data_IF_757880381080
#
_entry.id   IF_757880381080
#
_cell.length_a   1.000
_cell.length_b   1.000
_cell.length_c   1.000
_cell.angle_alpha   90.00
_cell.angle_beta   90.00
_cell.angle_gamma   90.00
#
_symmetry.space_group_name_H-M   'P 1'
#
loop_
_entity.id
_entity.type
_entity.pdbx_description
1 polymer ?
#
# COMPACT_ATOMS: atom_id res chain seq x y z
N UNK A 1 20.20 51.64 -21.38
CA UNK A 1 21.50 51.18 -21.40
C UNK A 1 22.23 49.99 -21.12
N UNK A 2 22.69 48.92 -22.13
CA UNK A 2 22.11 47.79 -22.73
C UNK A 2 22.44 46.18 -22.69
N UNK A 3 21.95 45.56 -22.52
CA UNK A 3 21.95 44.10 -22.94
C UNK A 3 23.66 43.25 -22.54
N UNK A 4 23.60 42.29 -22.20
CA UNK A 4 24.54 41.38 -22.18
C UNK A 4 24.06 40.04 -21.94
N UNK A 5 23.95 39.18 -22.78
CA UNK A 5 23.72 37.69 -22.64
C UNK A 5 25.42 36.88 -23.21
N UNK A 6 25.51 35.87 -22.40
CA UNK A 6 26.61 35.38 -23.11
C UNK A 6 26.19 34.14 -23.60
N UNK A 7 26.65 33.73 -24.61
CA UNK A 7 26.79 32.75 -25.88
C UNK A 7 27.34 31.29 -25.13
N UNK A 8 26.84 30.39 -25.56
CA UNK A 8 27.35 29.21 -25.95
C UNK A 8 28.81 28.84 -25.97
N UNK A 9 29.14 27.57 -25.27
CA UNK A 9 29.92 26.52 -25.96
C UNK A 9 29.58 25.51 -25.42
N UNK A 10 29.94 24.38 -26.39
CA UNK A 10 29.33 23.07 -26.43
C UNK A 10 30.32 22.38 -26.15
N UNK A 11 30.45 21.36 -25.08
CA UNK A 11 31.86 20.05 -24.42
C UNK A 11 31.49 18.71 -25.48
N UNK A 12 32.44 18.11 -25.97
CA UNK A 12 32.70 17.03 -26.81
C UNK A 12 31.74 15.93 -26.45
N UNK A 13 31.15 15.17 -27.75
CA UNK A 13 30.67 14.05 -27.75
C UNK A 13 31.49 12.95 -27.09
N UNK A 14 31.37 11.65 -26.33
CA UNK A 14 32.15 10.33 -26.30
C UNK A 14 32.05 9.64 -27.36
N UNK A 15 33.19 9.10 -27.93
CA UNK A 15 33.68 8.11 -28.53
C UNK A 15 32.78 6.74 -29.01
N UNK A 16 32.71 6.63 -30.14
CA UNK A 16 31.58 5.62 -30.73
C UNK A 16 31.72 4.07 -29.93
N UNK A 17 31.17 3.49 -29.39
CA UNK A 17 31.37 2.22 -29.13
C UNK A 17 31.12 1.06 -30.28
N UNK A 18 32.08 0.18 -30.45
CA UNK A 18 32.34 -0.37 -31.99
C UNK A 18 32.22 -2.01 -31.23
N UNK A 19 30.92 -2.39 -31.94
CA UNK A 19 30.75 -3.62 -31.96
C UNK A 19 31.81 -4.62 -32.79
N UNK A 20 31.70 -5.87 -32.15
CA UNK A 20 33.12 -6.55 -32.82
C UNK A 20 32.49 -7.68 -33.77
N UNK A 21 33.17 -7.80 -35.40
CA UNK A 21 32.74 -7.94 -36.16
C UNK A 21 32.69 -9.82 -36.28
N UNK A 22 32.32 -10.57 -37.61
CA UNK A 22 31.76 -11.97 -36.99
C UNK A 22 33.23 -12.90 -37.40
N UNK A 23 33.71 -14.08 -36.88
CA UNK A 23 34.89 -14.54 -37.03
C UNK A 23 34.45 -14.93 -38.36
N UNK A 24 36.14 -15.29 -38.89
CA UNK A 24 36.47 -15.74 -40.11
C UNK A 24 35.89 -17.18 -40.20
N UNK A 25 35.21 -17.62 -41.31
CA UNK A 25 34.90 -19.10 -42.06
C UNK A 25 36.02 -19.64 -42.43
N UNK A 26 36.31 -20.94 -41.76
CA UNK A 26 37.85 -21.35 -41.88
C UNK A 26 37.60 -22.13 -43.23
N UNK A 27 38.71 -21.84 -44.31
CA UNK A 27 39.01 -22.52 -45.43
C UNK A 27 38.70 -23.69 -45.70
N UNK A 28 38.25 -24.19 -46.85
CA UNK A 28 38.06 -25.62 -47.35
C UNK A 28 39.89 -25.43 -48.02
N UNK A 29 40.24 -26.90 -47.61
CA UNK A 29 41.56 -27.26 -48.84
C UNK A 29 41.37 -27.07 -50.15
N UNK A 30 42.08 -26.75 -50.89
CA UNK A 30 42.60 -26.92 -52.32
C UNK A 30 42.85 -27.75 -52.64
N UNK A 31 42.63 -28.93 -53.64
CA UNK A 31 43.14 -30.44 -53.60
C UNK A 31 44.01 -30.25 -55.00
N UNK A 32 45.51 -29.82 -54.75
CA UNK A 32 46.39 -29.99 -55.46
C UNK A 32 46.85 -31.72 -55.83
N UNK A 33 46.72 -31.36 -57.56
CA UNK A 33 47.47 -33.00 -58.36
C UNK A 33 48.33 -32.83 -58.15
N UNK A 34 49.25 -34.09 -57.62
CA UNK A 34 51.01 -34.09 -57.29
C UNK A 34 50.32 -35.39 -58.48
N UNK A 35 51.21 -35.20 -59.88
CA UNK A 35 51.55 -36.26 -60.68
C UNK A 35 52.93 -37.23 -60.18
N UNK A 36 53.02 -38.48 -59.53
CA UNK A 36 54.11 -39.56 -59.47
C UNK A 36 53.80 -40.37 -59.21
N UNK A 37 54.33 -41.56 -60.23
CA UNK A 37 54.37 -42.65 -61.42
C UNK A 37 55.16 -43.50 -60.18
N UNK A 38 54.76 -44.86 -59.72
CA UNK A 38 55.95 -45.57 -58.72
C UNK A 38 54.86 -46.83 -59.39
N UNK A 39 55.93 -47.76 -60.08
CA UNK A 39 55.15 -49.38 -60.22
C UNK A 39 54.94 -50.47 -58.88
N UNK A 40 54.16 -51.00 -59.47
CA UNK A 40 54.47 -52.54 -58.51
C UNK A 40 53.81 -52.22 -57.00
N UNK A 41 52.70 -53.75 -56.41
CA UNK A 41 52.40 -55.04 -56.91
C UNK A 41 51.62 -55.86 -56.65
N UNK A 42 50.74 -56.51 -57.70
CA UNK A 42 49.93 -57.41 -57.40
C UNK A 42 49.28 -58.38 -56.19
N UNK A 43 49.98 -58.55 -54.97
CA UNK A 43 50.25 -59.39 -53.83
C UNK A 43 49.40 -58.84 -52.99
N UNK A 44 48.59 -57.95 -52.73
CA UNK A 44 48.14 -57.23 -51.20
C UNK A 44 46.56 -57.74 -51.69
N UNK A 45 46.01 -58.86 -51.88
CA UNK A 45 44.59 -59.28 -51.71
C UNK A 45 44.59 -59.85 -50.34
N UNK A 46 44.84 -59.22 -49.17
CA UNK A 46 44.45 -59.65 -48.06
C UNK A 46 43.59 -58.84 -47.34
N UNK A 47 42.31 -59.15 -47.05
CA UNK A 47 41.50 -58.08 -46.07
C UNK A 47 41.60 -58.29 -45.06
N UNK A 48 42.13 -56.76 -44.90
CA UNK A 48 42.28 -56.75 -43.43
C UNK A 48 41.34 -55.99 -42.73
N UNK A 49 40.79 -56.85 -41.96
CA UNK A 49 39.35 -56.77 -40.99
C UNK A 49 40.23 -55.83 -39.92
N UNK A 50 39.91 -54.12 -40.33
CA UNK A 50 40.64 -53.38 -38.89
C UNK A 50 39.32 -53.22 -37.99
N UNK A 51 39.74 -53.96 -37.21
CA UNK A 51 39.35 -53.54 -35.70
C UNK A 51 38.37 -52.30 -35.27
N UNK A 52 37.35 -51.92 -34.97
CA UNK A 52 36.86 -50.50 -34.75
C UNK A 52 37.35 -49.66 -33.41
N UNK A 53 37.53 -48.26 -33.64
CA UNK A 53 38.65 -47.83 -32.98
C UNK A 53 38.17 -48.11 -31.63
N UNK A 54 38.64 -47.96 -30.70
CA UNK A 54 38.30 -48.12 -28.86
C UNK A 54 37.21 -46.15 -28.92
N UNK A 55 36.37 -46.88 -27.77
CA UNK A 55 35.68 -45.42 -27.37
C UNK A 55 36.24 -44.32 -27.08
N UNK A 56 36.10 -43.08 -27.52
CA UNK A 56 36.93 -41.63 -27.05
C UNK A 56 36.86 -41.57 -25.41
N UNK A 57 37.84 -41.68 -24.40
CA UNK A 57 37.93 -41.95 -23.53
C UNK A 57 37.52 -40.18 -23.09
N UNK A 58 36.66 -40.39 -22.34
CA UNK A 58 36.16 -38.95 -21.65
C UNK A 58 37.14 -38.42 -20.69
N UNK A 59 37.96 -37.11 -20.85
CA UNK A 59 38.47 -36.45 -20.27
C UNK A 59 37.99 -36.01 -19.27
N UNK A 60 38.22 -35.88 -17.66
CA UNK A 60 37.72 -35.65 -16.25
C UNK A 60 37.46 -34.21 -16.62
N UNK A 61 36.25 -33.89 -16.53
CA UNK A 61 36.09 -32.12 -16.63
C UNK A 61 36.74 -31.97 -15.33
N UNK A 62 36.93 -30.28 -15.26
CA UNK A 62 38.30 -29.80 -14.23
C UNK A 62 36.67 -29.94 -12.94
N UNK A 63 37.15 -29.96 -11.74
CA UNK A 63 36.58 -29.77 -10.58
C UNK A 63 36.72 -28.36 -9.84
N UNK A 64 37.97 -28.15 -10.61
CA UNK A 64 38.14 -26.90 -9.61
C UNK A 64 37.31 -25.33 -10.41
N UNK A 65 37.21 -25.87 -11.11
CA UNK A 65 35.69 -24.67 -11.79
C UNK A 65 34.63 -24.66 -10.87
N UNK A 66 34.32 -25.69 -10.36
CA UNK A 66 32.73 -26.13 -9.21
C UNK A 66 33.46 -25.70 -7.78
N UNK A 67 34.67 -25.81 -7.80
CA UNK A 67 35.46 -25.02 -6.17
C UNK A 67 35.12 -24.02 -6.37
N UNK A 68 35.74 -23.04 -7.46
CA UNK A 68 36.22 -21.61 -7.66
C UNK A 68 34.17 -21.36 -7.68
N UNK A 69 33.41 -22.34 -8.47
CA UNK A 69 32.21 -21.61 -8.11
C UNK A 69 31.22 -21.13 -7.08
N UNK A 70 31.60 -22.45 -6.19
CA UNK A 70 30.84 -22.60 -5.20
C UNK A 70 31.37 -21.64 -3.76
N UNK A 71 32.72 -21.24 -4.05
CA UNK A 71 33.84 -20.13 -3.20
C UNK A 71 33.05 -19.17 -3.16
N UNK A 72 32.80 -18.59 -4.79
CA UNK A 72 32.06 -17.16 -4.85
C UNK A 72 30.94 -17.30 -4.89
N UNK A 73 29.72 -17.77 -4.90
CA UNK A 73 28.27 -18.27 -4.07
C UNK A 73 28.56 -17.98 -3.40
N UNK A 74 29.63 -18.71 -1.85
CA UNK A 74 29.21 -18.44 -1.06
C UNK A 74 29.40 -16.99 -0.19
N UNK A 75 30.97 -16.53 -0.88
CA UNK A 75 31.31 -15.59 -0.57
C UNK A 75 30.12 -14.24 -1.00
N UNK A 76 29.33 -14.43 -1.81
CA UNK A 76 28.26 -13.92 -2.40
C UNK A 76 27.79 -13.52 -1.82
N UNK A 77 26.96 -14.78 -1.11
CA UNK A 77 25.99 -15.01 -0.62
C UNK A 77 26.06 -14.33 1.27
N UNK A 78 27.13 -14.59 1.43
CA UNK A 78 27.86 -14.26 3.04
C UNK A 78 27.59 -12.09 2.49
N UNK A 79 28.21 -11.61 2.00
CA UNK A 79 28.42 -10.61 1.86
C UNK A 79 26.63 -10.08 1.57
N UNK A 80 26.42 -10.61 0.48
CA UNK A 80 25.06 -10.19 0.33
C UNK A 80 24.29 -9.98 1.55
N UNK A 81 23.90 -10.93 2.49
CA UNK A 81 23.35 -11.19 3.77
C UNK A 81 23.88 -10.14 5.16
N UNK A 82 25.42 -9.81 4.42
CA UNK A 82 26.00 -9.04 5.72
C UNK A 82 25.00 -7.46 5.30
N UNK A 83 25.47 -7.35 3.86
CA UNK A 83 25.21 -5.59 3.78
C UNK A 83 23.44 -5.48 3.75
N UNK A 84 22.96 -6.79 3.65
CA UNK A 84 21.33 -6.47 4.02
C UNK A 84 21.18 -6.28 5.63
N UNK A 85 22.03 -6.50 6.13
CA UNK A 85 21.84 -6.16 7.81
C UNK A 85 22.19 -5.07 8.30
N UNK A 86 22.85 -4.29 7.42
CA UNK A 86 23.55 -2.65 7.44
C UNK A 86 22.20 -1.98 7.11
N UNK A 87 22.27 -2.20 6.19
CA UNK A 87 21.23 -1.42 4.72
C UNK A 87 19.71 -1.32 4.93
N UNK A 88 19.15 -2.65 5.61
CA UNK A 88 17.49 -2.65 5.58
C UNK A 88 17.10 -1.98 7.18
N UNK A 89 16.66 -1.18 7.52
CA UNK A 89 15.85 -0.59 8.40
C UNK A 89 15.16 -1.69 9.58
N UNK A 90 16.12 -1.50 10.80
CA UNK A 90 15.13 -2.45 12.16
C UNK A 90 13.92 -2.78 11.51
N UNK A 91 13.21 -4.02 11.83
CA UNK A 91 12.26 -4.52 11.79
C UNK A 91 11.16 -3.76 13.01
N UNK A 92 9.99 -3.22 12.10
CA UNK A 92 8.77 -3.01 13.30
C UNK A 92 8.61 -3.90 14.42
N UNK A 93 8.36 -3.26 15.80
CA UNK A 93 8.12 -4.21 17.08
C UNK A 93 7.07 -5.51 16.32
N UNK A 94 6.76 -6.73 17.07
CA UNK A 94 5.50 -7.19 17.05
C UNK A 94 4.47 -6.73 17.88
N UNK A 95 3.41 -6.65 16.97
CA UNK A 95 2.33 -6.23 17.61
C UNK A 95 1.88 -6.71 19.53
N UNK A 96 1.44 -5.75 20.48
CA UNK A 96 1.48 -5.86 21.48
C UNK A 96 2.58 -6.51 22.56
N UNK A 97 3.88 -6.14 22.25
CA UNK A 97 4.94 -6.23 22.69
C UNK A 97 5.33 -5.11 23.49
N UNK A 98 6.32 -5.21 24.54
CA UNK A 98 7.01 -4.39 25.45
C UNK A 98 7.00 -2.78 24.41
N UNK A 99 7.96 -3.52 23.58
CA UNK A 99 8.53 -1.88 22.75
C UNK A 99 7.17 -1.40 21.60
N UNK A 100 6.05 -1.94 21.57
CA UNK A 100 5.23 -1.53 20.25
C UNK A 100 4.25 -0.81 21.60
N UNK A 101 3.74 -1.43 22.58
CA UNK A 101 2.72 -0.93 24.05
C UNK A 101 3.50 0.89 23.89
N UNK A 102 4.91 0.86 24.47
CA UNK A 102 5.64 2.04 24.42
C UNK A 102 5.68 2.86 23.31
N UNK A 103 5.86 2.56 22.13
CA UNK A 103 6.06 3.36 20.68
C UNK A 103 4.25 3.71 20.99
N UNK A 104 3.52 3.15 21.24
CA UNK A 104 1.80 3.48 20.84
C UNK A 104 1.70 4.26 22.28
N UNK A 105 2.07 4.72 23.57
CA UNK A 105 1.89 5.51 24.70
C UNK A 105 2.61 6.77 23.68
N UNK A 106 4.09 6.73 23.13
CA UNK A 106 4.28 7.97 22.79
C UNK A 106 3.43 8.50 21.50
N UNK A 107 3.05 8.06 21.03
CA UNK A 107 2.15 8.07 19.62
C UNK A 107 1.01 8.69 20.30
N UNK A 108 0.51 8.61 21.31
CA UNK A 108 -0.80 8.52 22.10
C UNK A 108 -0.23 10.31 22.25
N UNK A 109 0.71 10.48 23.21
CA UNK A 109 1.11 11.56 23.64
C UNK A 109 1.12 12.37 22.13
N UNK A 110 1.93 12.30 21.46
CA UNK A 110 2.39 13.02 20.41
C UNK A 110 0.59 13.22 19.71
N UNK A 111 -0.16 12.78 19.54
CA UNK A 111 -1.23 12.76 18.56
C UNK A 111 -2.32 14.03 19.80
N UNK A 112 -2.05 13.74 20.84
CA UNK A 112 -3.19 14.54 22.00
C UNK A 112 -2.04 15.72 21.93
N UNK A 113 -1.08 16.34 21.86
CA UNK A 113 -0.35 17.04 21.64
C UNK A 113 -0.72 18.40 20.26
N UNK A 114 -1.03 17.64 19.31
CA UNK A 114 -1.42 18.34 18.12
C UNK A 114 -2.58 19.15 18.31
N UNK A 115 -2.33 20.70 17.35
CA UNK A 115 -3.13 21.71 17.87
C UNK A 115 -4.66 21.43 16.90
N UNK A 116 -4.77 20.83 16.26
CA UNK A 116 -5.92 20.50 15.81
C UNK A 116 -6.98 19.32 16.53
N UNK A 117 -6.22 18.49 17.06
CA UNK A 117 -6.85 17.70 18.23
C UNK A 117 -7.47 18.40 19.47
N UNK A 118 -6.27 19.66 20.40
CA UNK A 118 -6.59 20.41 21.35
C UNK A 118 -7.39 20.98 21.06
N UNK A 119 -7.66 21.66 19.95
CA UNK A 119 -8.57 22.79 19.24
C UNK A 119 -10.30 22.04 19.65
N UNK A 120 -10.54 21.00 18.52
CA UNK A 120 -11.47 19.92 18.91
C UNK A 120 -11.83 19.37 20.21
N UNK A 121 -11.15 19.29 20.83
CA UNK A 121 -11.12 19.51 22.08
C UNK A 121 -11.99 19.96 23.33
N UNK A 122 -11.13 21.31 22.66
CA UNK A 122 -11.48 22.56 23.62
C UNK A 122 -13.02 23.35 23.00
N UNK A 123 -13.07 23.08 22.02
CA UNK A 123 -14.41 23.22 21.59
C UNK A 123 -15.57 22.24 21.37
N UNK A 124 -15.50 20.83 22.27
CA UNK A 124 -16.03 19.72 22.07
C UNK A 124 -17.03 19.57 23.46
N UNK A 125 -17.94 18.31 23.37
CA UNK A 125 -18.27 17.90 24.56
C UNK A 125 -17.32 17.21 24.89
N UNK A 126 -16.74 16.96 26.21
CA UNK A 126 -15.86 15.82 26.56
C UNK A 126 -17.41 15.02 27.56
N UNK A 127 -17.31 13.56 26.70
CA UNK A 127 -18.05 12.64 26.93
C UNK A 127 -17.90 11.65 28.48
N UNK A 128 -16.45 11.99 28.54
CA UNK A 128 -16.00 11.12 30.39
C UNK A 128 -15.81 12.28 30.93
N UNK A 129 -15.80 13.16 30.97
CA UNK A 129 -16.19 14.38 32.09
C UNK A 129 -17.06 14.69 32.55
N UNK A 130 -18.35 14.46 33.67
CA UNK A 130 -19.16 15.10 34.27
C UNK A 130 -18.75 16.83 34.52
N UNK A 131 -17.93 17.08 33.81
CA UNK A 131 -17.66 18.88 33.78
C UNK A 131 -18.07 19.88 32.43
N UNK A 132 -19.52 20.08 32.84
CA UNK A 132 -19.52 20.89 31.90
C UNK A 132 -18.72 22.56 31.75
N UNK A 133 -17.88 22.24 30.39
CA UNK A 133 -16.94 23.71 30.33
C UNK A 133 -17.78 25.02 30.35
N UNK A 134 -18.10 25.61 31.57
CA UNK A 134 -17.94 26.44 31.17
C UNK A 134 -18.68 28.01 30.37
N UNK A 135 -19.32 28.44 29.95
CA UNK A 135 -19.70 29.76 28.99
C UNK A 135 -19.02 30.17 28.17
N UNK A 136 -18.93 29.76 26.87
CA UNK A 136 -18.05 30.60 25.91
C UNK A 136 -19.22 30.43 24.50
N UNK A 137 -20.42 31.47 24.84
CA UNK A 137 -21.06 32.09 23.90
C UNK A 137 -21.77 31.05 22.93
N UNK A 138 -23.16 31.50 22.97
CA UNK A 138 -24.39 31.23 22.13
C UNK A 138 -23.70 30.97 20.55
N UNK A 139 -24.05 30.00 20.53
CA UNK A 139 -24.05 29.19 19.19
C UNK A 139 -22.93 28.24 18.35
N UNK A 140 -22.30 27.76 19.04
CA UNK A 140 -20.73 27.02 18.75
C UNK A 140 -21.45 25.31 19.18
N UNK A 141 -21.67 24.62 17.96
CA UNK A 141 -21.77 23.16 18.07
C UNK A 141 -20.52 22.64 18.72
N UNK A 142 -20.95 21.86 19.57
CA UNK A 142 -19.47 21.23 20.35
C UNK A 142 -19.20 20.04 19.37
N UNK A 143 -17.76 19.63 19.46
CA UNK A 143 -17.23 18.34 18.87
C UNK A 143 -17.83 17.33 20.08
N UNK A 144 -18.18 16.19 19.46
CA UNK A 144 -18.11 15.17 20.48
C UNK A 144 -16.60 14.32 20.23
N UNK A 145 -15.51 14.02 21.03
CA UNK A 145 -15.08 12.40 20.53
C UNK A 145 -15.58 11.44 20.46
N UNK A 146 -15.18 10.51 19.51
CA UNK A 146 -15.77 9.23 18.93
C UNK A 146 -14.35 8.25 20.25
N UNK A 147 -14.69 7.29 20.38
CA UNK A 147 -13.82 6.65 20.88
C UNK A 147 -14.14 4.84 19.96
N UNK A 148 -12.67 4.95 19.53
CA UNK A 148 -12.47 3.84 18.49
C UNK A 148 -11.85 3.07 19.24
N UNK A 149 -11.86 3.10 20.93
CA UNK A 149 -10.95 1.86 21.51
C UNK A 149 -12.15 1.11 22.63
N UNK A 150 -13.50 1.27 22.18
CA UNK A 150 -14.86 0.69 23.46
C UNK A 150 -14.71 -0.91 23.03
N UNK A 151 -14.16 -1.30 22.01
CA UNK A 151 -14.78 -2.75 21.92
C UNK A 151 -13.24 -3.43 21.74
N UNK A 152 -12.44 -3.33 22.34
CA UNK A 152 -10.97 -3.47 22.23
C UNK A 152 -10.25 -4.04 23.63
N UNK A 153 -10.82 -3.96 24.98
CA UNK A 153 -10.25 -3.60 26.13
C UNK A 153 -10.44 -5.19 26.52
N UNK A 154 -10.11 -6.36 26.49
CA UNK A 154 -10.07 -7.45 26.95
C UNK A 154 -8.97 -7.56 28.06
N UNK A 155 -8.26 -6.58 28.59
CA UNK A 155 -7.69 -6.24 29.78
C UNK A 155 -8.08 -4.53 30.51
N UNK A 156 -9.72 -4.87 31.10
CA UNK A 156 -10.22 -3.95 31.58
C UNK A 156 -9.52 -3.80 32.93
N UNK A 157 -8.42 -3.09 33.14
CA UNK A 157 -7.65 -2.59 34.04
C UNK A 157 -8.97 -1.41 35.03
N UNK A 158 -10.04 -1.95 35.96
CA UNK A 158 -10.78 -1.26 36.94
C UNK A 158 -10.57 -2.25 37.79
N UNK A 159 -9.14 -2.22 38.65
CA UNK A 159 -9.21 -2.70 39.98
C UNK A 159 -10.57 -1.37 40.53
N UNK A 160 -11.44 -2.28 41.26
CA UNK A 160 -11.52 -3.29 42.40
C UNK A 160 -13.07 -3.49 42.49
N UNK A 161 -13.29 -4.57 43.40
CA UNK A 161 -14.34 -5.33 44.18
C UNK A 161 -15.63 -5.79 43.31
N UNK A 162 -15.35 -7.02 43.14
CA UNK A 162 -16.39 -8.15 43.44
C UNK A 162 -15.87 -9.06 43.39
N UNK A 163 -15.62 -10.13 44.35
CA UNK A 163 -15.45 -11.85 43.97
C UNK A 163 -17.09 -12.43 43.80
N UNK A 164 -16.75 -13.37 43.22
CA UNK A 164 -17.69 -14.99 42.89
C UNK A 164 -18.76 -14.46 41.46
N UNK A 165 -18.70 -15.16 40.66
CA UNK A 165 -19.50 -16.31 40.42
C UNK A 165 -19.06 -16.10 38.98
N UNK A 166 -18.64 -17.60 38.88
CA UNK A 166 -18.63 -18.76 38.00
C UNK A 166 -20.20 -18.91 36.98
N UNK A 167 -20.25 -18.30 35.63
CA UNK A 167 -21.49 -18.48 34.89
C UNK A 167 -21.01 -18.25 33.62
N UNK A 168 -21.08 -19.70 33.25
CA UNK A 168 -21.30 -19.48 31.70
C UNK A 168 -22.37 -18.91 30.96
N UNK A 169 -21.98 -17.91 30.61
CA UNK A 169 -22.82 -16.95 29.74
C UNK A 169 -21.79 -16.42 28.46
N UNK A 170 -21.21 -17.16 27.70
CA UNK A 170 -20.67 -16.88 26.38
C UNK A 170 -22.46 -16.93 25.90
N UNK A 171 -22.71 -15.47 25.76
CA UNK A 171 -23.81 -14.69 25.23
C UNK A 171 -23.63 -13.94 24.47
N UNK A 172 -23.27 -14.86 22.82
CA UNK A 172 -23.32 -13.87 21.56
C UNK A 172 -23.04 -12.76 21.34
N UNK A 173 -21.94 -11.70 21.81
CA UNK A 173 -22.38 -10.48 20.73
C UNK A 173 -21.42 -10.84 19.69
N UNK A 174 -22.50 -9.98 18.84
CA UNK A 174 -21.66 -10.08 17.27
C UNK A 174 -20.36 -10.23 17.41
N UNK A 175 -19.42 -11.11 16.17
CA UNK A 175 -18.24 -10.63 16.29
C UNK A 175 -18.31 -9.60 15.39
N UNK A 176 -17.39 -8.40 15.59
CA UNK A 176 -17.56 -7.66 15.11
C UNK A 176 -16.68 -7.56 13.76
N UNK A 177 -17.26 -7.06 12.43
CA UNK A 177 -17.50 -7.57 11.18
C UNK A 177 -16.33 -6.81 10.44
N UNK A 178 -15.79 -5.70 10.85
CA UNK A 178 -14.74 -4.41 10.47
C UNK A 178 -13.79 -4.55 11.37
N UNK A 179 -13.07 -5.98 11.81
CA UNK A 179 -11.74 -6.28 12.68
C UNK A 179 -10.80 -5.85 11.52
N UNK A 180 -10.83 -5.40 10.50
CA UNK A 180 -9.50 -5.46 9.79
C UNK A 180 -8.44 -3.78 10.24
N UNK A 181 -9.37 -2.81 10.61
CA UNK A 181 -8.64 -1.64 10.76
C UNK A 181 -8.01 -1.36 12.55
N UNK A 182 -9.43 -2.51 13.24
CA UNK A 182 -9.17 -2.62 14.83
C UNK A 182 -7.99 -3.51 15.48
N UNK A 183 -8.23 -4.50 14.42
CA UNK A 183 -6.91 -5.59 14.99
C UNK A 183 -6.10 -6.20 14.11
N UNK A 184 -6.46 -6.47 12.49
CA UNK A 184 -5.43 -6.30 11.75
C UNK A 184 -4.31 -5.40 11.76
N UNK A 185 -5.11 -4.50 11.50
CA UNK A 185 -3.55 -3.37 11.03
C UNK A 185 -3.23 -2.62 12.66
N UNK A 186 -3.66 -2.71 13.69
CA UNK A 186 -3.56 -2.21 15.18
C UNK A 186 -1.61 -2.45 15.43
N UNK A 187 -1.04 -1.43 15.83
CA UNK A 187 0.43 -1.29 16.73
C UNK A 187 0.38 -0.37 15.80
N UNK A 188 1.87 -0.10 16.29
CA UNK A 188 2.50 1.23 16.05
C UNK A 188 3.33 0.90 15.16
N UNK A 189 3.52 -0.08 14.38
CA UNK A 189 3.53 -0.07 12.70
C UNK A 189 2.66 0.16 11.96
N UNK A 190 1.24 -0.40 12.36
CA UNK A 190 0.06 -0.13 11.82
C UNK A 190 -0.63 1.18 11.83
N UNK A 191 -1.95 1.60 11.88
CA UNK A 191 -2.98 2.21 12.61
C UNK A 191 -2.43 2.56 13.94
N UNK A 192 -1.69 3.18 14.34
CA UNK A 192 -1.02 3.13 15.74
C UNK A 192 -2.10 3.79 16.17
N UNK A 193 -2.40 5.16 16.42
CA UNK A 193 -3.20 6.05 17.02
C UNK A 193 -4.50 6.26 16.25
N UNK A 194 -5.36 7.05 16.61
CA UNK A 194 -6.29 7.30 16.00
C UNK A 194 -7.52 8.33 17.10
N UNK A 195 -7.94 9.39 16.55
CA UNK A 195 -8.73 10.12 17.28
C UNK A 195 -9.57 10.87 16.19
N UNK A 196 -11.07 10.81 16.73
CA UNK A 196 -12.17 11.38 15.31
C UNK A 196 -13.18 12.42 16.62
N UNK A 197 -13.56 13.20 15.74
CA UNK A 197 -14.49 14.15 16.48
C UNK A 197 -15.63 14.24 15.43
N UNK A 198 -16.81 13.79 15.63
CA UNK A 198 -17.76 14.08 15.24
C UNK A 198 -18.89 15.55 15.54
N UNK A 199 -19.64 15.99 14.64
CA UNK A 199 -20.35 16.68 14.88
C UNK A 199 -21.66 16.96 14.77
N UNK A 200 -22.58 17.08 15.73
CA UNK A 200 -23.72 16.81 15.44
C UNK A 200 -24.57 17.54 14.61
N UNK A 201 -24.39 18.77 14.21
CA UNK A 201 -25.05 19.90 13.88
C UNK A 201 -25.03 19.72 12.53
N UNK A 202 -23.63 19.81 12.08
CA UNK A 202 -22.93 19.75 10.24
C UNK A 202 -23.03 18.24 9.81
N UNK A 203 -23.38 16.86 10.63
CA UNK A 203 -22.87 15.96 10.23
C UNK A 203 -21.34 15.30 9.75
N UNK A 204 -20.54 16.37 10.15
CA UNK A 204 -19.25 16.23 9.87
C UNK A 204 -17.81 15.30 10.86
N UNK A 205 -17.37 14.25 10.27
CA UNK A 205 -16.26 14.17 10.77
C UNK A 205 -15.00 14.40 10.42
N UNK A 206 -14.30 14.89 11.58
CA UNK A 206 -12.40 14.86 11.75
C UNK A 206 -12.09 14.22 12.32
N UNK A 207 -10.81 12.76 11.68
CA UNK A 207 -10.44 12.56 12.61
C UNK A 207 -8.63 12.50 12.01
N UNK A 208 -8.15 12.15 12.83
CA UNK A 208 -6.65 12.57 12.65
C UNK A 208 -5.77 11.03 12.50
N UNK A 209 -5.44 10.41 12.12
CA UNK A 209 -5.07 9.01 11.81
C UNK A 209 -3.30 9.64 11.63
N UNK A 210 -2.81 8.26 12.16
CA UNK A 210 -1.04 7.44 12.15
C UNK A 210 -1.52 6.61 11.23
N UNK A 211 -0.32 6.65 10.08
CA UNK A 211 -0.23 5.80 8.94
C UNK A 211 1.23 5.24 9.50
N UNK A 212 1.33 3.90 10.02
CA UNK A 212 2.56 3.72 10.59
C UNK A 212 3.54 2.60 9.33
N UNK A 213 4.66 2.09 9.06
CA UNK A 213 5.32 1.85 8.25
C UNK A 213 5.01 0.62 7.91
N UNK A 214 4.17 -0.48 8.53
CA UNK A 214 3.66 -1.69 8.30
C UNK A 214 3.02 -1.32 6.98
N UNK A 215 2.41 -0.30 6.90
CA UNK A 215 0.90 -0.54 5.92
C UNK A 215 1.46 0.69 4.96
N UNK A 216 2.98 0.83 4.54
CA UNK A 216 3.43 1.26 3.05
C UNK A 216 3.95 0.37 2.50
N UNK A 217 3.60 0.69 0.87
CA UNK A 217 3.53 0.23 -0.08
C UNK A 217 4.62 0.19 -1.11
N UNK A 218 5.08 1.39 -0.83
CA UNK A 218 6.65 1.99 -1.31
C UNK A 218 7.55 2.38 -0.16
N UNK A 219 8.85 1.89 -0.40
CA UNK A 219 9.20 2.91 0.42
C UNK A 219 8.87 3.99 0.85
N UNK A 220 9.08 3.62 2.42
CA UNK A 220 8.25 5.54 3.29
C UNK A 220 7.07 5.82 2.53
N UNK A 221 6.33 5.53 1.91
CA UNK A 221 4.83 6.02 1.67
C UNK A 221 4.02 4.74 1.60
N UNK A 222 3.06 5.55 2.49
CA UNK A 222 1.56 4.65 2.65
C UNK A 222 1.18 3.79 1.72
N UNK A 223 0.51 2.73 1.94
CA UNK A 223 -0.28 1.85 0.93
C UNK A 223 -1.44 2.69 0.38
N UNK A 224 -1.98 2.35 -0.88
CA UNK A 224 -3.37 2.84 -1.25
C UNK A 224 -3.89 2.44 -0.54
N UNK A 225 -4.15 1.26 -0.67
CA UNK A 225 -5.49 0.53 -0.50
C UNK A 225 -5.69 0.51 1.27
N UNK A 226 -4.39 0.42 2.15
CA UNK A 226 -4.73 1.08 3.60
C UNK A 226 -5.45 2.05 3.75
N UNK A 227 -5.04 3.36 2.71
CA UNK A 227 -5.34 4.44 3.22
C UNK A 227 -7.04 4.89 2.35
N UNK A 228 -7.65 4.07 1.51
CA UNK A 228 -8.65 3.21 0.76
C UNK A 228 -9.44 2.57 2.23
N UNK A 229 -9.06 2.01 3.13
CA UNK A 229 -9.72 1.27 3.89
C UNK A 229 -10.22 2.35 4.96
N UNK A 230 -8.83 3.16 5.25
CA UNK A 230 -9.37 4.28 6.65
C UNK A 230 -10.69 5.09 5.84
N UNK A 231 -10.29 5.35 4.76
CA UNK A 231 -11.35 6.51 3.99
C UNK A 231 -12.40 5.58 4.45
N UNK A 232 -12.86 4.85 3.99
CA UNK A 232 -14.20 4.08 4.12
C UNK A 232 -14.71 3.91 5.26
N UNK A 233 -13.86 3.57 6.27
CA UNK A 233 -13.72 3.45 8.14
C UNK A 233 -14.45 4.73 8.25
N UNK A 234 -13.83 5.84 7.71
CA UNK A 234 -14.23 7.26 7.98
C UNK A 234 -15.34 7.84 7.44
N UNK A 235 -16.05 7.46 6.18
CA UNK A 235 -16.93 7.46 5.43
C UNK A 235 -18.73 7.28 6.04
N UNK A 236 -17.94 5.70 6.32
CA UNK A 236 -19.37 4.75 7.02
C UNK A 236 -19.54 5.26 8.28
N UNK A 237 -18.55 5.61 9.13
CA UNK A 237 -19.04 6.42 10.88
C UNK A 237 -19.45 7.71 10.38
N UNK A 238 -19.07 8.90 9.43
CA UNK A 238 -20.12 9.73 9.26
C UNK A 238 -21.71 9.49 8.50
N UNK A 239 -21.77 8.53 7.94
CA UNK A 239 -22.96 7.60 7.73
C UNK A 239 -23.66 7.43 9.17
N UNK A 240 -22.69 6.55 9.67
CA UNK A 240 -23.22 5.78 11.16
C UNK A 240 -23.96 6.79 12.43
N UNK A 241 -23.35 8.30 12.04
CA UNK A 241 -23.09 9.01 13.55
C UNK A 241 -22.56 8.59 14.65
N UNK A 242 -22.61 9.08 15.75
CA UNK A 242 -21.99 9.02 16.99
C UNK A 242 -21.94 7.46 17.80
N UNK A 243 -23.48 7.47 17.76
CA UNK A 243 -23.52 5.86 18.81
C UNK A 243 -23.29 4.63 18.06
N UNK A 244 -23.92 4.48 16.79
CA UNK A 244 -23.69 3.59 15.83
C UNK A 244 -22.27 2.36 16.13
N UNK A 245 -22.37 1.25 16.48
CA UNK A 245 -21.39 0.33 15.79
C UNK A 245 -21.08 0.33 14.30
N UNK A 246 -19.86 0.59 13.95
CA UNK A 246 -19.90 0.51 12.52
C UNK A 246 -20.18 -0.72 11.41
N UNK A 247 -19.96 -1.99 11.94
CA UNK A 247 -20.55 -3.31 12.17
C UNK A 247 -21.86 -2.85 11.10
N UNK A 248 -22.83 -2.16 11.81
CA UNK A 248 -24.33 -1.80 11.49
C UNK A 248 -24.21 -0.81 10.05
N UNK A 249 -23.50 -0.53 9.67
CA UNK A 249 -23.58 0.01 8.43
C UNK A 249 -23.07 -0.63 7.03
N UNK A 250 -23.88 -0.52 6.40
CA UNK A 250 -23.69 -1.59 5.05
C UNK A 250 -22.73 -0.93 4.62
N UNK A 251 -21.69 -1.60 3.61
CA UNK A 251 -20.41 -1.32 2.72
C UNK A 251 -20.99 -0.37 2.05
N UNK A 252 -20.37 0.61 1.14
CA UNK A 252 -20.55 1.68 0.30
C UNK A 252 -21.10 0.78 -1.26
N UNK A 253 -22.05 1.17 -1.74
CA UNK A 253 -22.55 0.51 -2.81
C UNK A 253 -21.29 0.92 -3.85
N UNK A 254 -20.76 2.25 -3.86
CA UNK A 254 -19.44 2.76 -5.23
C UNK A 254 -18.57 3.29 -3.74
N UNK A 255 -17.39 3.53 -4.22
CA UNK A 255 -16.21 4.21 -3.28
C UNK A 255 -15.28 4.66 -3.90
N UNK A 256 -15.30 6.16 -4.94
CA UNK A 256 -14.20 6.32 -6.01
C UNK A 256 -12.61 7.11 -5.50
N UNK A 257 -11.94 7.18 -5.21
CA UNK A 257 -10.41 7.54 -4.50
C UNK A 257 -9.56 8.30 -5.70
N UNK A 258 -9.16 9.65 -5.38
CA UNK A 258 -8.28 10.43 -6.59
C UNK A 258 -6.80 10.44 -5.37
N UNK A 259 -5.84 10.17 -5.82
CA UNK A 259 -4.32 10.16 -4.94
C UNK A 259 -4.09 11.36 -5.89
N UNK A 260 -4.05 12.64 -4.98
CA UNK A 260 -3.65 13.82 -5.52
C UNK A 260 -1.85 13.68 -4.81
N UNK A 261 -1.65 13.49 -3.74
CA UNK A 261 0.07 13.69 -3.24
C UNK A 261 0.25 12.11 -2.52
N UNK A 262 1.67 12.31 -2.56
CA UNK A 262 1.91 10.56 -1.79
C UNK A 262 1.91 10.48 -0.72
N UNK A 263 1.27 10.14 0.38
CA UNK A 263 1.01 9.86 1.74
C UNK A 263 2.42 9.11 2.38
N UNK A 264 3.12 9.69 3.10
CA UNK A 264 4.41 9.77 3.97
C UNK A 264 3.76 8.37 5.07
N UNK A 265 4.69 7.50 5.35
CA UNK A 265 4.74 6.06 6.43
C UNK A 265 5.06 6.87 7.53
N UNK A 266 4.74 6.91 8.85
CA UNK A 266 4.97 6.80 10.33
C UNK A 266 4.85 8.89 10.31
N UNK A 267 3.61 9.16 9.90
CA UNK A 267 3.38 10.31 10.09
C UNK A 267 1.13 10.09 10.27
N UNK A 268 1.11 11.57 10.96
CA UNK A 268 -0.01 12.37 10.95
C UNK A 268 -0.89 12.74 9.76
N UNK A 269 -1.88 12.38 10.03
CA UNK A 269 -2.88 12.88 8.45
C UNK A 269 -4.34 13.34 9.47
N UNK A 270 -5.14 13.98 8.66
CA UNK A 270 -6.50 14.68 8.93
C UNK A 270 -7.31 14.30 8.23
N UNK A 271 -8.43 13.30 8.32
CA UNK A 271 -8.71 12.85 7.79
C UNK A 271 -10.42 13.64 8.09
N UNK A 272 -10.91 14.51 6.82
CA UNK A 272 -12.17 15.26 6.96
C UNK A 272 -13.44 14.56 6.01
N UNK A 273 -14.44 14.18 6.68
CA UNK A 273 -15.47 13.43 5.55
C UNK A 273 -16.83 14.65 5.94
N UNK A 274 -17.36 14.19 5.63
CA UNK A 274 -18.82 15.14 5.51
C UNK A 274 -20.48 14.07 4.30
N UNK A 275 -21.37 14.81 5.06
CA UNK A 275 -22.67 13.82 4.64
C UNK A 275 -22.96 14.94 3.53
N UNK A 276 -23.22 14.60 2.27
CA UNK A 276 -23.53 15.64 1.50
C UNK A 276 -25.31 14.95 1.47
N UNK A 277 -26.24 15.65 1.32
CA UNK A 277 -27.17 15.93 1.18
C UNK A 277 -27.72 15.23 -0.73
N UNK A 278 -28.56 14.47 -1.24
CA UNK A 278 -28.83 13.58 -2.13
C UNK A 278 -28.67 14.70 -2.85
N UNK A 279 -27.93 14.82 -4.04
CA UNK A 279 -28.15 15.53 -5.40
C UNK A 279 -28.99 15.06 -6.23
N UNK A 280 -29.86 16.08 -6.26
CA UNK A 280 -31.05 15.77 -7.48
C UNK A 280 -30.24 15.78 -8.69
N UNK A 281 -30.32 14.90 -8.97
CA UNK A 281 -30.01 14.27 -10.66
C UNK A 281 -29.80 15.27 -11.87
N UNK A 282 -28.44 16.67 -11.24
CA UNK A 282 -27.73 17.48 -11.79
C UNK A 282 -26.29 16.44 -12.04
N UNK A 283 -26.82 15.59 -12.98
CA UNK A 283 -25.41 15.34 -13.84
C UNK A 283 -24.55 16.95 -14.41
N UNK A 284 -23.79 17.29 -13.37
CA UNK A 284 -22.49 17.87 -13.87
C UNK A 284 -22.05 17.17 -15.22
N UNK A 285 -22.64 18.57 -16.31
CA UNK A 285 -21.76 18.01 -17.62
C UNK A 285 -20.56 17.54 -17.68
N UNK A 286 -20.22 16.03 -18.13
CA UNK A 286 -19.03 15.41 -18.73
C UNK A 286 -18.38 16.59 -18.80
N UNK A 287 -17.27 16.82 -17.93
CA UNK A 287 -15.92 17.02 -18.62
C UNK A 287 -15.76 15.79 -19.56
N UNK A 288 -16.05 16.32 -21.31
CA UNK A 288 -15.47 15.60 -21.81
C UNK A 288 -13.84 15.32 -21.80
N UNK A 289 -13.27 14.40 -21.21
CA UNK A 289 -11.86 13.78 -21.85
C UNK A 289 -12.39 13.48 -23.11
N UNK A 290 -11.97 14.17 -24.35
CA UNK A 290 -11.97 13.36 -25.47
C UNK A 290 -10.73 12.38 -25.09
N UNK A 291 -11.34 10.96 -25.98
CA UNK A 291 -10.38 10.12 -25.75
C UNK A 291 -10.39 9.16 -24.15
N UNK A 292 -11.69 8.86 -24.17
CA UNK A 292 -11.88 7.44 -23.81
C UNK A 292 -11.57 6.81 -24.29
N UNK A 293 -10.24 6.23 -24.66
CA UNK A 293 -9.27 5.68 -25.78
C UNK A 293 -10.07 4.38 -25.78
N UNK A 294 -10.50 3.61 -26.86
CA UNK A 294 -10.72 2.66 -27.48
C UNK A 294 -9.67 1.72 -26.67
N UNK A 295 -10.58 0.96 -25.71
CA UNK A 295 -10.16 -0.45 -25.21
C UNK A 295 -9.38 -1.23 -25.86
N UNK A 296 -8.12 -1.09 -26.70
CA UNK A 296 -7.03 -2.17 -27.31
C UNK A 296 -7.59 -3.76 -26.69
N UNK A 297 -8.28 -3.95 -25.57
CA UNK A 297 -8.19 -5.36 -25.14
C UNK A 297 -9.57 -6.07 -25.64
N UNK A 298 -10.15 -7.36 -25.86
CA UNK A 298 -10.69 -8.08 -26.07
C UNK A 298 -12.06 -7.96 -25.14
N UNK A 299 -13.17 -7.57 -25.55
CA UNK A 299 -14.53 -7.51 -24.57
C UNK A 299 -14.78 -8.51 -24.03
N UNK A 300 -14.07 -9.55 -23.61
CA UNK A 300 -14.08 -10.58 -22.86
C UNK A 300 -13.05 -10.30 -21.37
N UNK A 301 -12.26 -9.27 -21.43
CA UNK A 301 -11.36 -8.76 -20.75
C UNK A 301 -11.46 -7.44 -20.54
N UNK A 302 -12.56 -6.52 -20.69
CA UNK A 302 -13.18 -4.94 -20.88
C UNK A 302 -13.95 -4.57 -19.05
N UNK A 303 -13.04 -4.76 -18.66
CA UNK A 303 -13.94 -4.29 -17.20
C UNK A 303 -14.03 -3.03 -17.08
N UNK A 304 -13.96 -2.12 -17.54
CA UNK A 304 -13.98 -0.95 -17.84
C UNK A 304 -15.61 -0.34 -18.49
N UNK A 305 -16.22 -1.48 -18.81
CA UNK A 305 -17.83 -1.35 -18.76
C UNK A 305 -18.43 -1.77 -17.91
N UNK A 306 -18.95 -0.33 -17.22
CA UNK A 306 -20.06 -0.29 -16.02
C UNK A 306 -20.96 -0.83 -17.12
N UNK A 307 -21.38 -2.04 -15.86
CA UNK A 307 -23.02 -2.90 -16.51
C UNK A 307 -23.77 -1.63 -15.75
N UNK A 308 -24.78 -1.24 -16.97
CA UNK A 308 -26.12 -0.92 -16.37
C UNK A 308 -26.72 -1.38 -15.55
N UNK A 309 -26.53 -1.16 -14.04
CA UNK A 309 -27.02 -2.03 -13.48
C UNK A 309 -28.80 -1.65 -13.35
N UNK A 310 -29.67 -1.66 -13.78
CA UNK A 310 -31.02 -1.81 -13.88
C UNK A 310 -31.24 -2.27 -12.39
N UNK A 311 -31.57 -1.04 -11.53
CA UNK A 311 -31.98 -1.59 -10.26
C UNK A 311 -32.86 -0.53 -9.57
N UNK A 312 -33.88 -0.13 -9.22
CA UNK A 312 -34.77 0.67 -8.38
C UNK A 312 -34.02 1.40 -7.71
N UNK A 313 -34.75 3.11 -8.07
CA UNK A 313 -33.92 4.00 -7.30
C UNK A 313 -34.22 4.11 -6.26
N UNK A 314 -33.83 2.92 -5.14
CA UNK A 314 -33.12 3.85 -3.96
C UNK A 314 -32.69 5.12 -3.34
N UNK A 315 -33.09 6.12 -2.51
CA UNK A 315 -32.65 6.82 -2.42
C UNK A 315 -30.77 6.75 -1.96
N UNK A 316 -29.92 7.71 -2.30
CA UNK A 316 -28.33 7.21 -2.55
C UNK A 316 -27.82 8.43 -1.57
N UNK A 317 -27.03 8.15 -0.18
CA UNK A 317 -26.86 9.49 0.31
C UNK A 317 -25.20 9.44 -0.54
N UNK A 318 -24.59 10.36 -0.76
CA UNK A 318 -23.35 10.81 -1.14
C UNK A 318 -22.68 10.95 0.25
N UNK A 319 -21.34 10.47 0.45
CA UNK A 319 -20.64 11.02 1.61
C UNK A 319 -19.32 11.47 0.88
N UNK A 320 -18.72 12.35 1.28
CA UNK A 320 -17.17 12.84 0.61
C UNK A 320 -16.00 12.78 1.65
N UNK A 321 -14.92 13.08 1.22
CA UNK A 321 -13.81 13.06 2.40
C UNK A 321 -12.68 13.10 1.75
N UNK A 322 -11.88 13.38 2.67
CA UNK A 322 -10.27 14.02 2.28
C UNK A 322 -9.48 13.72 2.95
N UNK A 323 -8.23 13.41 3.01
CA UNK A 323 -6.91 12.95 3.48
C UNK A 323 -6.30 14.20 3.21
N UNK A 324 -5.77 14.94 4.12
CA UNK A 324 -5.05 15.97 4.20
C UNK A 324 -3.40 16.10 5.45
N UNK A 325 -2.56 16.56 4.73
CA UNK A 325 -1.35 16.60 5.62
C UNK A 325 -1.20 17.63 6.66
N UNK A 326 -0.26 17.38 7.29
CA UNK A 326 -0.69 18.61 9.02
C UNK A 326 -0.59 19.97 8.49
N UNK A 327 0.04 20.13 6.69
CA UNK A 327 0.32 21.06 6.22
C UNK A 327 -0.87 22.40 5.90
N UNK A 328 -1.85 20.99 5.79
CA UNK A 328 -3.51 20.74 5.36
C UNK A 328 -3.63 21.07 3.63
N UNK A 329 -2.51 19.95 3.44
CA UNK A 329 -2.38 19.74 1.99
C UNK A 329 -3.34 18.92 1.74
N UNK A 330 -4.29 18.52 0.76
CA UNK A 330 -4.75 17.02 0.31
C UNK A 330 -4.21 16.27 -0.75
N UNK A 331 -3.81 15.05 -0.08
CA UNK A 331 -3.57 14.38 -0.03
C UNK A 331 -4.31 12.70 -1.28
N UNK A 332 -5.85 13.02 -0.20
CA UNK A 332 -6.73 12.23 -1.26
C UNK A 332 -7.74 12.94 -0.90
N UNK A 333 -8.41 12.29 -2.19
CA UNK A 333 -10.00 12.84 -1.82
C UNK A 333 -11.26 11.74 -1.88
N UNK A 334 -12.39 11.20 -1.49
CA UNK A 334 -12.69 10.20 -1.88
C UNK A 334 -14.49 10.81 -2.14
N UNK A 335 -14.99 9.83 -3.31
CA UNK A 335 -16.84 9.88 -2.98
C UNK A 335 -16.98 8.36 -2.66
N UNK A 336 -18.13 8.31 -2.10
CA UNK A 336 -18.65 7.29 -1.43
C UNK A 336 -20.03 7.37 -1.53
N UNK A 337 -21.06 6.24 -2.24
CA UNK A 337 -22.63 6.26 -2.30
C UNK A 337 -23.12 4.90 -1.10
N UNK A 338 -23.86 5.58 -0.41
CA UNK A 338 -24.76 4.51 0.46
C UNK A 338 -25.92 4.50 0.38
N UNK A 339 -26.29 3.43 0.61
CA UNK A 339 -28.19 3.13 0.37
C UNK A 339 -28.36 3.77 1.42
N UNK A 340 -30.35 4.60 1.03
CA UNK A 340 -30.35 5.36 2.11
C UNK A 340 -30.73 4.42 3.70
N UNK A 341 -30.66 3.81 3.64
CA UNK A 341 -31.12 2.49 4.86
C UNK A 341 -29.93 3.08 5.63
N UNK A 342 -28.25 3.07 4.99
CA UNK A 342 -27.17 3.36 6.27
C UNK A 342 -27.46 4.20 7.10
N UNK A 343 -27.95 5.49 6.75
CA UNK A 343 -28.33 6.78 7.37
C UNK A 343 -29.27 6.93 8.88
N UNK A 344 -28.81 6.73 9.82
CA UNK A 344 -29.71 6.90 10.74
C UNK A 344 -29.22 8.29 10.86
N UNK A 345 -31.53 8.13 11.47
CA UNK A 345 -31.96 9.92 12.00
C UNK A 345 -30.64 10.41 13.95
#
# INVERSE_FOLDING_TARGET
>A
MPLLRPILHPTPLLPHIRLPSPLKRNGIPQRLLNSGSAPTNVNDLRPSFEAPPPPPQKKPRSLFIYIWGTTFVFFGLVAGHVARSFVAPPPFPDPESREDRFRLEVLRRDIDSLDIVKALRAEGYHLHSDTALNDSGAGKSGWRELDFLVISDPSGTKLEDASQTISNEQMLKPEPTRTLTQKTMAGSGGLGVQRAFWNPVTRELIAVVFFGGRLSGWPGLAHGGAIATVLQDGLSRVVAGPDAILDSVPSPSSLSLTYARPTQANNFYVLRALLSSPSDGKTLPPHSDPDASKSWLPWSKDFTKRQPVSSTIEPVVEASGTIENMAGQVCVRAKASFPASAVRE
#
